data_IF_272483152814
#
_entry.id   IF_272483152814
#
_cell.length_a   1.000
_cell.length_b   1.000
_cell.length_c   1.000
_cell.angle_alpha   90.00
_cell.angle_beta   90.00
_cell.angle_gamma   90.00
#
_symmetry.space_group_name_H-M   'P 1'
#
loop_
_entity.id
_entity.type
_entity.pdbx_description
1 polymer ?
#
# COMPACT_ATOMS: atom_id res chain seq x y z
N UNK A 1 45.06 11.13 -5.18
CA UNK A 1 44.72 11.74 -4.24
C UNK A 1 43.05 11.85 -4.02
N UNK A 2 42.35 12.57 -4.87
CA UNK A 2 41.31 13.13 -4.81
C UNK A 2 40.39 12.11 -4.71
N UNK A 3 40.35 11.21 -5.57
CA UNK A 3 39.31 9.72 -6.11
C UNK A 3 39.29 9.03 -4.70
N UNK A 4 40.67 8.60 -4.03
CA UNK A 4 40.33 7.75 -3.21
C UNK A 4 40.00 8.46 -1.72
N UNK A 5 40.07 9.88 -1.28
CA UNK A 5 39.45 10.43 -0.30
C UNK A 5 38.25 10.72 -0.64
N UNK A 6 37.23 10.61 -1.55
CA UNK A 6 35.96 11.04 -2.54
C UNK A 6 35.19 9.13 -2.49
N UNK A 7 36.28 8.49 -2.88
CA UNK A 7 35.74 6.91 -2.52
C UNK A 7 35.65 6.83 -0.73
N UNK A 8 36.56 7.15 -0.02
CA UNK A 8 36.41 6.77 1.82
C UNK A 8 35.24 7.93 2.32
N UNK A 9 34.65 9.05 1.39
CA UNK A 9 33.80 9.81 2.16
C UNK A 9 32.45 8.95 1.85
N UNK A 10 32.54 8.51 0.49
CA UNK A 10 31.12 7.63 -0.31
C UNK A 10 30.83 6.62 0.64
N UNK A 11 31.62 5.83 1.15
CA UNK A 11 32.41 4.57 2.22
C UNK A 11 31.58 5.55 3.38
N UNK A 12 31.90 6.22 4.03
CA UNK A 12 31.12 6.62 5.35
C UNK A 12 30.04 7.63 4.81
N UNK A 13 29.63 8.07 4.25
CA UNK A 13 28.44 8.85 3.94
C UNK A 13 26.80 7.68 3.84
N UNK A 14 26.44 7.65 5.11
CA UNK A 14 24.65 6.61 4.55
C UNK A 14 23.94 7.41 4.49
N UNK A 15 23.47 6.68 3.24
CA UNK A 15 22.00 7.75 2.66
C UNK A 15 21.21 7.40 4.03
N UNK A 16 21.23 6.94 4.81
CA UNK A 16 20.05 6.32 5.87
C UNK A 16 19.61 7.51 6.44
N UNK A 17 20.01 8.58 6.99
CA UNK A 17 19.75 10.31 7.11
C UNK A 17 18.64 10.60 6.62
N UNK A 18 19.28 10.61 5.44
CA UNK A 18 18.34 11.08 4.62
C UNK A 18 16.76 10.74 4.11
N UNK A 19 17.02 9.55 4.56
CA UNK A 19 15.17 8.13 4.01
C UNK A 19 15.13 8.39 5.17
N UNK A 20 15.29 8.61 6.87
CA UNK A 20 14.72 8.93 8.24
C UNK A 20 14.02 10.21 7.57
N UNK A 21 15.08 10.85 7.24
CA UNK A 21 14.36 12.74 6.99
C UNK A 21 13.38 12.65 6.13
N UNK A 22 13.33 11.76 4.70
CA UNK A 22 11.86 11.84 4.31
C UNK A 22 11.07 10.70 4.88
N UNK A 23 11.09 10.22 5.64
CA UNK A 23 9.93 9.25 6.32
C UNK A 23 9.23 9.98 7.26
N UNK A 24 9.82 10.43 8.10
CA UNK A 24 9.05 11.63 9.05
C UNK A 24 7.75 12.22 8.74
N UNK A 25 8.10 13.11 7.71
CA UNK A 25 7.18 13.96 7.07
C UNK A 25 5.87 13.06 6.58
N UNK A 26 6.21 11.83 5.92
CA UNK A 26 5.36 10.77 5.50
C UNK A 26 4.53 9.92 6.81
N UNK A 27 5.05 10.07 8.05
CA UNK A 27 4.43 9.29 8.63
C UNK A 27 3.50 10.35 9.60
N UNK A 28 4.20 11.40 9.61
CA UNK A 28 3.28 12.55 10.47
C UNK A 28 2.20 12.96 9.33
N UNK A 29 2.18 13.28 7.96
CA UNK A 29 0.78 12.91 7.11
C UNK A 29 -0.05 11.97 7.39
N UNK A 30 0.73 10.75 7.49
CA UNK A 30 -0.81 9.88 7.85
C UNK A 30 -1.13 9.64 9.25
N UNK A 31 -0.81 10.11 10.28
CA UNK A 31 -0.83 10.47 11.42
C UNK A 31 -2.02 11.87 11.58
N UNK A 32 -1.78 12.79 10.98
CA UNK A 32 -2.82 13.98 10.42
C UNK A 32 -3.95 14.01 10.10
N UNK A 33 -3.82 12.98 8.90
CA UNK A 33 -5.14 12.44 7.98
C UNK A 33 -5.79 11.87 9.21
N UNK A 34 -5.96 11.18 10.06
CA UNK A 34 -6.60 10.87 11.03
C UNK A 34 -7.34 9.69 10.67
N UNK A 35 -6.74 8.57 9.65
CA UNK A 35 -7.44 8.11 8.66
C UNK A 35 -7.65 6.45 9.56
N UNK A 36 -8.37 6.10 9.82
CA UNK A 36 -8.13 4.93 10.55
C UNK A 36 -8.11 3.79 9.56
N UNK A 37 -8.39 3.62 8.42
CA UNK A 37 -7.93 2.86 7.70
C UNK A 37 -6.14 3.09 7.22
N UNK A 38 -5.78 4.09 7.18
CA UNK A 38 -4.52 4.71 6.96
C UNK A 38 -3.42 3.85 8.55
N UNK A 39 -4.27 4.34 9.69
CA UNK A 39 -3.57 3.73 10.68
C UNK A 39 -3.45 2.49 11.09
N UNK A 40 -4.72 1.76 10.48
CA UNK A 40 -4.78 0.57 10.57
C UNK A 40 -3.01 -0.32 9.66
N UNK A 41 -3.03 0.32 8.55
CA UNK A 41 -2.18 0.19 7.72
C UNK A 41 -0.64 0.15 7.80
N UNK A 42 -0.48 1.27 8.81
CA UNK A 42 0.63 1.60 9.16
C UNK A 42 0.76 0.74 10.08
N UNK A 43 0.09 0.34 11.64
CA UNK A 43 0.21 -0.49 12.66
C UNK A 43 0.80 -1.73 12.02
N UNK A 44 0.23 -2.28 10.65
CA UNK A 44 0.03 -3.67 10.72
C UNK A 44 1.77 -3.56 9.91
N UNK A 45 1.95 -2.50 8.89
CA UNK A 45 3.40 -2.27 8.13
C UNK A 45 4.71 -2.80 9.31
N UNK A 46 4.08 -1.71 10.26
CA UNK A 46 5.65 -1.72 11.75
C UNK A 46 5.61 -2.93 12.07
N UNK A 47 4.45 -3.76 12.43
CA UNK A 47 4.47 -5.31 12.93
C UNK A 47 5.06 -6.00 12.18
N UNK A 48 4.68 -5.55 11.05
CA UNK A 48 4.96 -6.61 10.06
C UNK A 48 6.37 -6.52 9.40
N UNK A 49 6.84 -5.34 9.58
CA UNK A 49 8.35 -5.12 9.05
C UNK A 49 9.18 -5.58 10.24
N UNK A 50 8.97 -5.24 11.85
CA UNK A 50 9.48 -5.76 12.87
C UNK A 50 9.37 -7.17 13.18
N UNK A 51 8.98 -8.17 12.24
CA UNK A 51 8.72 -9.38 12.45
C UNK A 51 9.69 -9.79 11.66
N UNK A 52 9.27 -8.95 10.09
CA UNK A 52 11.01 -9.43 9.31
C UNK A 52 11.96 -8.94 9.85
N UNK A 53 11.96 -8.13 9.98
CA UNK A 53 13.57 -7.73 11.20
C UNK A 53 13.97 -8.76 11.77
N UNK A 54 13.21 -8.83 12.85
CA UNK A 54 13.35 -10.43 13.98
C UNK A 54 14.05 -11.62 13.07
N UNK A 55 12.87 -11.54 12.21
CA UNK A 55 13.42 -13.02 11.47
C UNK A 55 14.35 -12.77 10.44
N UNK A 56 14.82 -12.11 9.79
CA UNK A 56 15.80 -11.83 8.77
C UNK A 56 17.08 -12.04 10.26
N UNK A 57 17.28 -11.00 11.32
CA UNK A 57 18.55 -11.52 12.17
C UNK A 57 18.88 -12.76 12.71
N UNK A 58 17.62 -13.40 12.89
CA UNK A 58 17.44 -14.54 13.69
C UNK A 58 17.77 -15.88 12.85
N UNK A 59 18.13 -15.76 11.23
CA UNK A 59 17.86 -16.89 10.08
C UNK A 59 19.91 -16.43 9.59
N UNK A 60 19.73 -15.26 9.48
CA UNK A 60 21.37 -14.29 8.96
C UNK A 60 22.23 -15.27 10.05
N UNK A 61 23.21 -16.32 9.45
CA UNK A 61 23.98 -16.89 9.62
C UNK A 61 25.48 -15.87 9.85
N UNK A 62 25.66 -14.90 8.98
CA UNK A 62 26.69 -14.29 8.43
C UNK A 62 26.70 -13.53 9.74
N UNK A 63 27.41 -13.04 11.15
CA UNK A 63 28.14 -12.47 11.77
C UNK A 63 27.37 -10.69 11.49
N UNK A 64 26.48 -10.39 11.90
CA UNK A 64 26.62 -8.78 11.34
C UNK A 64 27.06 -7.77 11.91
N UNK A 65 27.88 -7.55 11.37
CA UNK A 65 28.77 -6.19 11.55
C UNK A 65 28.05 -4.82 12.19
N UNK A 66 27.10 -4.96 12.29
CA UNK A 66 26.21 -3.93 12.70
C UNK A 66 26.28 -3.97 14.27
N UNK A 67 26.94 -2.68 14.54
CA UNK A 67 27.43 -2.45 16.46
C UNK A 67 25.08 -2.67 16.74
N UNK A 68 25.53 -3.60 18.06
CA UNK A 68 24.46 -3.64 18.57
C UNK A 68 23.45 -2.65 18.74
N UNK A 69 24.11 -1.38 19.50
CA UNK A 69 23.23 -0.35 19.81
C UNK A 69 22.30 0.44 18.47
N UNK A 70 22.71 0.03 17.04
CA UNK A 70 21.83 0.65 16.33
C UNK A 70 20.90 -0.58 15.37
N UNK A 71 21.22 -1.79 16.12
CA UNK A 71 19.54 -2.41 16.32
C UNK A 71 18.64 -2.31 17.36
N UNK A 72 19.54 -2.10 18.45
CA UNK A 72 18.63 -1.41 19.43
C UNK A 72 17.89 -0.02 19.41
N UNK A 73 18.95 0.75 18.70
CA UNK A 73 17.79 1.78 18.08
C UNK A 73 16.66 1.46 17.42
N UNK A 74 16.93 1.26 15.74
CA UNK A 74 15.90 0.53 15.31
C UNK A 74 14.72 0.37 16.10
N UNK A 75 15.29 -1.30 16.55
CA UNK A 75 13.83 -1.82 17.49
C UNK A 75 12.84 -0.81 17.65
N UNK A 76 13.73 -0.03 18.57
CA UNK A 76 13.16 0.65 19.79
C UNK A 76 12.11 1.64 18.90
N UNK A 77 12.47 2.71 18.05
CA UNK A 77 12.42 3.61 17.25
C UNK A 77 10.76 2.58 16.16
N UNK A 78 11.05 1.37 15.99
CA UNK A 78 9.75 0.62 15.28
C UNK A 78 8.67 0.39 16.31
N UNK A 79 9.15 0.23 17.59
CA UNK A 79 8.54 -0.63 18.46
C UNK A 79 8.09 1.20 19.29
N UNK A 80 7.93 2.31 18.88
CA UNK A 80 7.81 3.41 19.62
C UNK A 80 6.58 3.84 18.11
N UNK A 81 7.38 3.76 17.13
CA UNK A 81 6.34 4.20 16.35
C UNK A 81 4.69 2.81 15.69
N UNK A 82 5.10 1.93 16.52
CA UNK A 82 4.01 1.00 16.41
C UNK A 82 3.14 1.10 17.52
N UNK A 83 3.43 1.64 19.06
CA UNK A 83 3.12 1.94 19.54
C UNK A 83 2.08 3.19 19.58
N UNK A 84 2.46 4.27 19.15
CA UNK A 84 2.12 5.55 18.63
C UNK A 84 1.19 5.00 17.75
N UNK A 85 1.18 4.32 16.60
CA UNK A 85 -0.20 3.68 15.67
C UNK A 85 -1.16 3.44 16.02
N UNK A 86 -0.55 2.24 17.29
CA UNK A 86 -1.97 1.63 17.85
C UNK A 86 -2.17 2.39 18.93
N UNK A 87 -1.74 3.77 19.69
CA UNK A 87 -2.91 4.58 20.22
C UNK A 87 -3.27 5.20 19.79
N UNK A 88 -3.16 5.93 18.16
CA UNK A 88 -4.31 6.59 17.98
C UNK A 88 -5.43 5.53 17.43
N UNK A 89 -5.47 4.15 17.62
CA UNK A 89 -6.94 3.86 17.11
C UNK A 89 -7.51 3.64 18.65
N UNK A 90 -8.70 4.04 18.34
CA UNK A 90 -10.00 4.09 19.21
C UNK A 90 -10.40 3.09 19.28
N UNK A 91 -9.55 1.92 19.99
CA UNK A 91 -10.76 0.46 20.46
C UNK A 91 -12.12 0.93 20.96
N UNK A 92 -12.23 1.92 21.72
CA UNK A 92 -14.09 1.71 22.45
C UNK A 92 -14.51 2.21 21.43
N UNK A 93 -14.62 2.81 20.55
CA UNK A 93 -15.31 2.79 19.01
C UNK A 93 -15.41 1.97 18.11
N UNK A 94 -13.98 0.76 18.20
CA UNK A 94 -14.01 -0.44 17.59
C UNK A 94 -15.45 -1.55 18.26
N UNK A 95 -15.31 -1.67 19.67
CA UNK A 95 -16.08 -2.06 20.27
C UNK A 95 -17.79 -1.92 20.27
N UNK A 96 -17.58 -0.22 20.20
CA UNK A 96 -19.23 -0.05 19.95
C UNK A 96 -19.72 -0.10 18.55
N UNK A 97 -19.01 -0.37 17.73
CA UNK A 97 -19.27 -0.28 16.83
C UNK A 97 -19.15 -1.95 16.12
N UNK A 98 -18.68 -2.84 17.14
CA UNK A 98 -19.11 -4.30 16.90
C UNK A 98 -20.95 -4.56 17.75
N UNK A 99 -20.54 -3.91 18.86
CA UNK A 99 -22.37 -3.59 19.09
C UNK A 99 -23.11 -3.32 18.17
N UNK A 100 -22.74 -1.78 17.77
CA UNK A 100 -23.64 -1.68 16.72
C UNK A 100 -23.98 -2.56 15.37
N UNK A 101 -23.38 -3.52 14.85
CA UNK A 101 -23.26 -4.17 13.72
C UNK A 101 -24.24 -5.55 14.65
N UNK A 102 -24.47 -5.82 15.53
CA UNK A 102 -25.12 -6.46 16.15
C UNK A 102 -26.48 -5.86 16.47
N UNK A 103 -26.59 -4.42 16.23
CA UNK A 103 -27.86 -4.05 16.62
C UNK A 103 -28.62 -3.56 15.45
N UNK A 104 -29.57 -3.90 14.47
CA UNK A 104 -30.30 -3.73 13.20
C UNK A 104 -30.74 -2.00 12.72
N UNK A 105 -30.50 -1.44 13.81
CA UNK A 105 -31.08 -0.02 13.87
C UNK A 105 -30.26 1.60 13.68
N UNK A 106 -28.95 0.86 13.36
CA UNK A 106 -28.05 2.62 13.31
C UNK A 106 -27.15 2.35 12.30
N UNK A 107 -27.66 2.17 10.85
CA UNK A 107 -26.61 2.11 9.50
C UNK A 107 -25.96 3.77 9.62
N UNK A 108 -25.00 3.29 9.70
CA UNK A 108 -23.58 4.37 9.16
C UNK A 108 -23.94 5.04 8.18
N UNK A 109 -24.13 6.38 7.90
CA UNK A 109 -24.41 7.17 6.35
C UNK A 109 -23.88 6.74 5.53
N UNK A 110 -22.44 6.59 6.13
CA UNK A 110 -21.37 6.42 5.08
C UNK A 110 -20.70 5.30 4.93
N UNK A 111 -21.06 4.26 6.02
CA UNK A 111 -20.70 2.83 5.35
C UNK A 111 -21.71 2.49 4.53
N UNK A 112 -22.79 2.75 5.14
CA UNK A 112 -23.96 2.39 3.89
C UNK A 112 -23.94 2.53 2.19
N UNK A 113 -23.29 4.02 1.86
CA UNK A 113 -23.43 4.70 0.39
C UNK A 113 -21.84 4.02 0.42
N UNK A 114 -20.64 3.50 0.88
CA UNK A 114 -19.97 3.10 0.60
C UNK A 114 -20.14 1.16 -0.11
N UNK A 115 -21.13 0.64 0.71
CA UNK A 115 -21.34 -0.23 0.59
C UNK A 115 -22.64 -0.70 -1.12
N UNK A 116 -23.14 0.95 -0.98
CA UNK A 116 -24.08 0.77 -2.37
C UNK A 116 -23.56 0.71 -3.33
N UNK A 117 -22.03 1.38 -3.29
CA UNK A 117 -21.36 2.32 -4.60
C UNK A 117 -20.49 1.08 -4.90
N UNK A 118 -19.98 0.18 -3.75
CA UNK A 118 -19.55 -1.25 -4.07
C UNK A 118 -20.69 -2.13 -5.19
N UNK A 119 -21.67 -2.25 -4.26
CA UNK A 119 -22.54 -3.45 -5.39
C UNK A 119 -22.82 -2.69 -6.56
N UNK A 120 -23.23 -1.51 -6.90
CA UNK A 120 -23.27 -0.78 -7.88
C UNK A 120 -21.70 -1.13 -8.94
N UNK A 121 -20.44 -1.06 -8.48
CA UNK A 121 -19.22 -1.10 -9.79
C UNK A 121 -19.15 -2.44 -9.66
N UNK A 122 -19.76 -3.60 -8.87
CA UNK A 122 -19.89 -4.66 -8.64
C UNK A 122 -20.65 -5.26 -10.14
N UNK A 123 -21.60 -4.43 -10.35
CA UNK A 123 -22.83 -4.97 -11.51
C UNK A 123 -22.36 -4.33 -12.84
N UNK A 124 -21.53 -3.16 -12.84
CA UNK A 124 -20.51 -2.52 -13.40
C UNK A 124 -19.43 -3.19 -14.25
N UNK A 125 -18.87 -4.03 -13.23
CA UNK A 125 -17.93 -5.19 -13.52
C UNK A 125 -18.24 -6.50 -14.37
N UNK A 126 -19.76 -6.57 -14.35
CA UNK A 126 -20.26 -8.18 -14.10
C UNK A 126 -20.31 -7.73 -15.87
N UNK A 127 -20.75 -6.37 -16.10
CA UNK A 127 -21.13 -6.38 -17.73
C UNK A 127 -19.66 -6.24 -18.70
N UNK A 128 -19.19 -5.20 -17.78
CA UNK A 128 -17.95 -4.61 -18.66
C UNK A 128 -16.05 -5.77 -18.30
N UNK A 129 -16.54 -6.46 -17.61
CA UNK A 129 -15.06 -7.16 -17.61
C UNK A 129 -14.20 -7.11 -18.61
N UNK A 130 -14.90 -8.00 -19.81
CA UNK A 130 -14.40 -8.51 -20.62
C UNK A 130 -13.78 -7.81 -21.50
N UNK A 131 -14.68 -6.53 -22.30
CA UNK A 131 -14.07 -5.47 -23.52
C UNK A 131 -13.44 -4.22 -22.64
N UNK A 132 -14.05 -3.80 -21.13
CA UNK A 132 -13.55 -2.55 -20.68
C UNK A 132 -14.76 -1.76 -21.41
N UNK A 133 -14.59 -0.24 -20.34
CA UNK A 133 -15.56 0.91 -21.04
C UNK A 133 -14.48 2.00 -21.56
N UNK A 134 -12.64 1.51 -21.25
CA UNK A 134 -11.63 2.34 -21.99
C UNK A 134 -11.57 2.99 -20.47
N UNK A 135 -10.38 3.14 -20.67
CA UNK A 135 -9.34 4.09 -19.23
C UNK A 135 -10.06 5.53 -18.60
N UNK A 136 -10.43 5.90 -17.88
CA UNK A 136 -10.86 7.12 -17.67
C UNK A 136 -12.77 6.78 -17.59
N UNK A 137 -13.32 5.83 -18.07
CA UNK A 137 -14.36 5.53 -18.82
C UNK A 137 -15.75 5.42 -17.61
N UNK A 138 -15.31 4.79 -16.60
CA UNK A 138 -16.19 4.76 -15.28
C UNK A 138 -16.84 5.87 -14.97
N UNK A 139 -16.67 6.60 -14.75
CA UNK A 139 -17.32 7.95 -14.57
C UNK A 139 -17.99 8.58 -15.15
N UNK A 140 -18.21 7.84 -16.79
CA UNK A 140 -19.15 8.88 -17.56
C UNK A 140 -20.21 7.30 -17.68
N UNK A 141 -20.30 6.09 -17.31
CA UNK A 141 -21.42 4.97 -17.82
C UNK A 141 -21.54 4.81 -16.18
N UNK A 142 -21.29 5.13 -14.92
CA UNK A 142 -20.85 4.75 -13.95
C UNK A 142 -22.60 5.29 -13.07
N UNK A 143 -22.67 6.35 -13.81
CA UNK A 143 -23.86 7.11 -13.32
C UNK A 143 -25.98 6.39 -13.94
N UNK A 144 -25.25 5.31 -14.21
CA UNK A 144 -26.35 4.63 -14.86
C UNK A 144 -26.67 3.38 -14.09
N UNK A 145 -25.75 3.33 -13.59
CA UNK A 145 -25.70 1.94 -12.49
C UNK A 145 -26.09 2.67 -10.77
N UNK A 146 -25.32 3.48 -10.28
CA UNK A 146 -26.22 4.27 -9.39
C UNK A 146 -27.84 4.00 -9.26
N UNK A 147 -28.37 4.73 -10.57
CA UNK A 147 -29.60 4.89 -10.55
C UNK A 147 -30.67 3.79 -9.63
N UNK A 148 -30.40 2.88 -9.87
CA UNK A 148 -30.98 1.30 -9.13
C UNK A 148 -30.77 0.96 -7.78
N UNK A 149 -29.46 2.27 -7.12
CA UNK A 149 -29.61 2.45 -5.40
C UNK A 149 -29.53 4.12 -4.91
N UNK A 150 -30.94 3.97 -4.81
CA UNK A 150 -31.67 5.78 -4.19
C UNK A 150 -31.39 6.37 -3.47
N UNK A 151 -30.27 4.88 -2.60
CA UNK A 151 -29.09 6.45 -1.15
C UNK A 151 -28.49 6.69 -1.58
N UNK A 152 -27.67 6.38 -3.08
CA UNK A 152 -26.22 7.25 -3.09
C UNK A 152 -26.69 7.98 -4.73
N UNK A 153 -27.53 7.74 -5.10
CA UNK A 153 -28.37 8.37 -6.61
C UNK A 153 -28.38 10.28 -6.14
N UNK A 154 -29.01 10.34 -5.13
CA UNK A 154 -29.33 11.41 -4.61
C UNK A 154 -29.85 12.52 -5.73
N UNK A 155 -31.18 11.70 -7.14
CA UNK A 155 -31.05 12.74 -8.11
C UNK A 155 -29.93 13.01 -9.40
N UNK A 156 -28.51 12.22 -9.01
CA UNK A 156 -27.45 12.24 -9.73
C UNK A 156 -26.64 13.85 -9.34
N UNK A 157 -27.05 13.93 -7.86
CA UNK A 157 -26.04 14.90 -7.33
C UNK A 157 -24.74 14.01 -7.22
N UNK A 158 -24.55 13.31 -6.63
CA UNK A 158 -23.82 12.39 -6.04
C UNK A 158 -23.03 11.77 -7.36
N UNK A 159 -21.73 12.22 -7.66
CA UNK A 159 -20.55 11.64 -8.96
C UNK A 159 -19.48 11.42 -7.90
N UNK A 160 -18.53 10.01 -8.97
CA UNK A 160 -18.11 9.29 -8.61
C UNK A 160 -16.85 9.29 -9.64
N UNK A 161 -15.90 9.58 -9.79
CA UNK A 161 -14.93 9.61 -10.47
C UNK A 161 -14.05 8.28 -11.10
N UNK A 162 -14.38 7.50 -9.83
CA UNK A 162 -13.51 6.10 -9.68
C UNK A 162 -14.42 5.19 -8.91
N UNK A 163 -13.89 3.63 -9.10
CA UNK A 163 -14.69 2.64 -7.83
C UNK A 163 -13.75 3.00 -6.71
N UNK A 164 -14.14 2.96 -5.28
CA UNK A 164 -13.73 2.80 -4.21
C UNK A 164 -12.77 1.48 -4.26
N UNK A 165 -12.32 1.06 -5.71
CA UNK A 165 -11.77 -0.01 -5.18
C UNK A 165 -10.99 -0.64 -6.42
N UNK A 166 -9.56 -0.08 -6.56
CA UNK A 166 -8.64 -0.57 -7.82
C UNK A 166 -8.71 -1.61 -8.73
N UNK A 167 -9.39 -2.62 -7.95
CA UNK A 167 -9.19 -4.26 -8.28
C UNK A 167 -10.54 -4.30 -9.30
N UNK A 168 -11.30 -3.23 -9.24
CA UNK A 168 -13.14 -3.47 -9.45
C UNK A 168 -12.08 -2.18 -10.45
N UNK A 169 -11.56 -1.35 -10.59
CA UNK A 169 -11.86 -0.04 -11.12
C UNK A 169 -10.76 -0.59 -12.80
N UNK A 170 -10.38 -1.35 -12.79
CA UNK A 170 -8.70 -1.99 -13.54
C UNK A 170 -9.85 -2.52 -14.56
N UNK A 171 -10.11 -3.49 -14.19
CA UNK A 171 -10.98 -4.89 -15.06
C UNK A 171 -12.49 -3.84 -15.69
N UNK A 172 -13.52 -3.16 -15.05
CA UNK A 172 -13.95 -2.32 -15.82
C UNK A 172 -13.13 -1.44 -16.70
N UNK A 173 -12.57 -0.70 -16.43
CA UNK A 173 -12.24 0.04 -17.65
C UNK A 173 -11.45 -0.21 -18.48
N UNK A 174 -10.31 -1.02 -18.43
CA UNK A 174 -9.48 -1.78 -19.38
C UNK A 174 -9.60 -3.16 -20.07
N UNK A 175 -10.75 -3.73 -19.19
CA UNK A 175 -11.24 -5.17 -19.57
C UNK A 175 -10.34 -6.31 -18.82
N UNK A 176 -10.25 -7.29 -20.07
CA UNK A 176 -9.58 -8.40 -19.71
C UNK A 176 -8.67 -8.55 -20.14
N UNK A 177 -8.34 -7.79 -21.48
CA UNK A 177 -7.14 -7.44 -21.99
C UNK A 177 -6.07 -6.50 -21.08
N UNK A 178 -6.62 -5.05 -20.65
CA UNK A 178 -5.97 -4.61 -19.69
C UNK A 178 -5.29 -5.44 -18.02
N UNK A 179 -6.54 -6.21 -17.41
CA UNK A 179 -6.42 -6.87 -16.46
C UNK A 179 -5.03 -8.45 -16.76
N UNK A 180 -5.08 -8.97 -17.73
CA UNK A 180 -3.99 -9.48 -18.07
C UNK A 180 -2.93 -9.14 -18.18
N UNK A 181 -2.80 -8.00 -18.64
CA UNK A 181 -1.34 -7.57 -19.10
C UNK A 181 -0.92 -7.02 -17.50
N UNK A 182 -1.88 -6.64 -16.63
CA UNK A 182 -1.46 -6.45 -15.12
C UNK A 182 -0.85 -7.16 -14.60
N UNK A 183 -1.11 -8.66 -14.90
CA UNK A 183 -1.12 -10.21 -14.13
C UNK A 183 0.00 -10.80 -14.86
N UNK A 184 0.03 -10.05 -15.92
CA UNK A 184 1.38 -10.96 -16.67
C UNK A 184 2.46 -9.97 -15.54
N UNK A 185 2.43 -8.57 -16.01
CA UNK A 185 3.74 -7.81 -15.21
C UNK A 185 3.51 -8.21 -13.69
N UNK A 186 2.90 -8.36 -12.85
CA UNK A 186 2.98 -8.69 -11.58
C UNK A 186 3.45 -10.37 -11.56
N UNK A 187 3.08 -11.11 -12.24
CA UNK A 187 3.74 -12.21 -12.50
C UNK A 187 5.43 -12.86 -13.20
N UNK A 188 5.64 -11.63 -13.56
CA UNK A 188 7.13 -11.44 -14.18
C UNK A 188 7.70 -10.93 -12.98
N UNK A 189 7.32 -9.67 -12.37
CA UNK A 189 7.82 -9.33 -11.72
C UNK A 189 8.37 -10.45 -10.06
N UNK A 190 7.48 -10.93 -9.82
CA UNK A 190 7.07 -12.26 -8.92
C UNK A 190 8.38 -13.00 -8.91
N UNK A 191 8.22 -13.57 -10.52
CA UNK A 191 9.56 -14.31 -10.83
C UNK A 191 10.49 -13.63 -10.42
N UNK A 192 10.87 -12.91 -11.17
CA UNK A 192 12.17 -11.65 -11.00
C UNK A 192 12.51 -11.93 -9.55
N UNK A 193 11.85 -11.62 -8.78
CA UNK A 193 12.19 -11.41 -6.81
C UNK A 193 12.63 -12.72 -6.66
N UNK A 194 11.45 -13.53 -6.79
CA UNK A 194 12.00 -15.19 -6.47
C UNK A 194 13.86 -15.72 -7.05
N UNK A 195 13.82 -15.50 -8.42
CA UNK A 195 14.94 -15.44 -9.32
C UNK A 195 16.40 -15.12 -8.35
N UNK A 196 15.95 -13.89 -8.34
CA UNK A 196 16.95 -12.90 -7.54
C UNK A 196 16.89 -13.34 -6.00
N UNK A 197 16.03 -13.82 -5.05
CA UNK A 197 16.30 -14.63 -3.83
C UNK A 197 16.14 -12.97 -3.05
N UNK A 198 14.67 -12.26 -3.23
CA UNK A 198 15.02 -10.83 -2.88
C UNK A 198 14.80 -10.91 -1.04
N UNK A 199 14.62 -11.94 -0.49
CA UNK A 199 14.12 -12.31 0.63
C UNK A 199 15.14 -12.30 1.31
N UNK A 200 16.87 -12.53 0.92
CA UNK A 200 17.93 -12.28 1.30
C UNK A 200 18.19 -10.86 2.12
N UNK A 201 17.82 -10.14 1.01
CA UNK A 201 18.14 -8.72 1.29
C UNK A 201 16.85 -7.75 2.25
N UNK A 202 17.28 -7.74 3.23
CA UNK A 202 16.36 -6.48 4.33
C UNK A 202 15.59 -5.57 3.56
N UNK A 203 16.49 -4.28 3.43
CA UNK A 203 16.45 -2.93 2.39
C UNK A 203 15.03 -3.38 1.79
N UNK A 204 15.12 -4.77 0.39
CA UNK A 204 14.30 -4.64 -0.51
C UNK A 204 13.06 -6.00 -0.04
N UNK A 205 13.01 -6.89 1.34
CA UNK A 205 12.13 -7.03 1.26
C UNK A 205 11.23 -5.83 2.28
N UNK A 206 11.51 -4.87 3.00
CA UNK A 206 10.64 -3.99 3.42
C UNK A 206 10.14 -3.14 2.78
N UNK A 207 10.98 -3.02 1.71
CA UNK A 207 10.46 -2.10 0.39
C UNK A 207 9.05 -3.22 -0.43
N UNK A 208 9.10 -4.11 -0.82
CA UNK A 208 8.03 -5.36 -1.08
C UNK A 208 7.05 -4.78 0.06
N UNK A 209 7.44 -5.39 1.03
CA UNK A 209 5.94 -5.15 1.91
C UNK A 209 5.07 -3.82 1.65
N UNK A 210 6.12 -2.63 1.71
CA UNK A 210 5.23 -1.22 1.61
C UNK A 210 4.39 -1.35 0.07
N UNK A 211 5.22 -2.29 -1.19
CA UNK A 211 4.41 -1.85 -1.93
C UNK A 211 3.15 -2.83 -2.10
N UNK A 212 3.55 -4.05 -1.27
CA UNK A 212 2.37 -4.87 -1.04
C UNK A 212 1.05 -4.13 -0.43
N UNK A 213 1.91 -3.48 0.74
CA UNK A 213 0.49 -2.85 1.51
C UNK A 213 -0.23 -1.60 0.92
N UNK A 214 0.27 -1.29 -0.57
CA UNK A 214 -0.42 -0.14 -0.91
C UNK A 214 -1.58 -1.28 -2.10
N UNK A 215 -1.35 -2.39 -2.32
CA UNK A 215 -2.00 -3.10 -3.07
C UNK A 215 -3.38 -3.66 -1.83
N UNK A 216 -2.75 -3.49 -0.78
CA UNK A 216 -4.42 -4.47 0.02
C UNK A 216 -5.02 -2.68 0.37
N UNK A 217 -4.31 -1.61 0.23
CA UNK A 217 -5.05 -0.09 0.24
C UNK A 217 -6.06 0.07 -0.87
N UNK A 218 -5.89 -0.50 -1.67
CA UNK A 218 -6.57 -0.59 -3.48
C UNK A 218 -7.85 -1.09 -3.30
N UNK A 219 -7.86 -2.07 -2.37
CA UNK A 219 -9.25 -2.51 -2.19
C UNK A 219 -10.21 -2.12 -1.39
N UNK A 220 -9.82 -0.93 -0.83
CA UNK A 220 -10.95 0.23 -0.31
C UNK A 220 -10.68 1.73 -0.78
N UNK A 221 -9.82 1.51 -1.29
CA UNK A 221 -9.83 3.39 -1.65
C UNK A 221 -9.16 2.82 -3.58
N UNK A 222 -8.85 3.49 -4.36
CA UNK A 222 -8.36 4.16 -5.69
C UNK A 222 -7.15 4.46 -5.40
N UNK A 223 -6.25 4.20 -4.87
CA UNK A 223 -4.90 5.25 -4.98
C UNK A 223 -3.95 4.77 -6.11
N UNK A 224 -4.32 3.81 -7.10
CA UNK A 224 -3.17 3.89 -7.82
C UNK A 224 -4.02 4.92 -9.20
N UNK A 225 -5.31 5.42 -8.98
CA UNK A 225 -5.72 6.33 -9.83
C UNK A 225 -4.98 7.78 -9.69
N UNK A 226 -4.11 7.98 -8.49
CA UNK A 226 -3.63 9.13 -8.61
C UNK A 226 -1.93 8.93 -9.53
N UNK A 227 -1.83 9.51 -10.52
CA UNK A 227 -0.64 9.20 -10.93
C UNK A 227 0.44 9.54 -10.57
N UNK A 228 0.75 10.12 -9.07
CA UNK A 228 1.94 10.58 -8.74
C UNK A 228 2.63 8.68 -7.68
N UNK A 229 1.19 8.57 -7.63
CA UNK A 229 1.59 7.03 -6.62
C UNK A 229 2.01 6.31 -7.35
N UNK A 230 1.25 5.83 -8.22
CA UNK A 230 1.45 4.94 -9.52
C UNK A 230 2.53 5.02 -9.74
N UNK A 231 3.46 6.37 -10.36
CA UNK A 231 4.48 6.15 -10.81
C UNK A 231 5.40 5.96 -9.83
N UNK A 232 5.49 5.99 -8.58
CA UNK A 232 6.31 5.71 -7.65
C UNK A 232 5.83 4.68 -7.07
N UNK A 233 5.19 3.58 -7.47
CA UNK A 233 4.65 2.70 -6.91
C UNK A 233 5.72 1.75 -8.02
N UNK A 234 5.38 2.12 -9.25
CA UNK A 234 6.17 1.38 -10.52
C UNK A 234 7.22 1.70 -10.74
N UNK A 235 8.23 2.61 -10.12
CA UNK A 235 9.70 3.05 -9.87
C UNK A 235 9.88 2.59 -8.56
N UNK A 236 9.64 2.21 -7.68
CA UNK A 236 10.11 1.70 -6.02
C UNK A 236 10.03 -0.19 -6.51
N UNK A 237 9.21 -0.35 -7.27
CA UNK A 237 8.56 -1.83 -7.98
C UNK A 237 10.59 -2.45 -8.64
N UNK A 238 10.87 -1.78 -9.68
CA UNK A 238 11.89 -1.56 -10.14
C UNK A 238 12.93 -1.61 -9.28
N UNK A 239 13.72 -0.88 -8.40
CA UNK A 239 14.66 -0.70 -7.57
C UNK A 239 14.37 -1.45 -6.54
N UNK A 240 13.51 -1.87 -6.29
CA UNK A 240 13.79 -2.82 -5.19
C UNK A 240 14.59 -4.20 -5.68
N UNK A 241 14.05 -4.57 -6.99
CA UNK A 241 14.68 -5.71 -7.78
C UNK A 241 16.47 -5.35 -8.27
N UNK A 242 16.36 -4.10 -8.64
CA UNK A 242 17.56 -3.39 -9.48
C UNK A 242 18.73 -3.69 -8.08
N UNK A 243 18.23 -3.21 -6.92
CA UNK A 243 19.22 -2.79 -5.79
C UNK A 243 20.04 -4.31 -5.75
N UNK A 244 19.30 -5.37 -5.36
CA UNK A 244 19.47 -6.99 -5.17
C UNK A 244 20.32 -7.04 -6.50
N UNK A 245 19.82 -7.16 -7.56
CA UNK A 245 20.87 -7.52 -8.84
C UNK A 245 22.32 -6.79 -8.86
N UNK A 246 22.35 -5.65 -8.49
CA UNK A 246 23.57 -4.76 -8.60
C UNK A 246 24.38 -4.90 -7.06
N UNK A 247 23.98 -5.79 -6.04
CA UNK A 247 24.91 -6.28 -4.66
C UNK A 247 25.26 -7.66 -5.30
N UNK A 248 24.27 -8.56 -5.77
CA UNK A 248 24.78 -10.18 -6.43
C UNK A 248 26.08 -9.87 -7.37
N UNK A 249 26.02 -8.11 -8.29
CA UNK A 249 26.95 -8.49 -9.14
C UNK A 249 28.77 -7.89 -8.29
N UNK A 250 28.70 -7.26 -6.95
CA UNK A 250 29.60 -7.14 -6.50
C UNK A 250 30.52 -7.84 -5.33
#
# INVERSE_FOLDING_TARGET
>A
MSYERSRRKLERSSPAVLFVLGAMPMLLAVIYTFSRGGTVLLAAYFLLALGVFVLHRLLSRQGTTTHPLVTLSVTLMMLLALGYAVSLLDFRRVEQRFDQLLKPEIKDVSYTARLEAHLASTAMLGEHWRRGVGAGGFRFLYPEYIKQHPAIYQGGRLFWEHAHNDWLQIPIELGAAGGLLLLAGAAYWLCALFRHRVWRDLPAVLLCLGLAQTLVHATFDFPLQNPAILTTWCALAVLALRHVELDEAR
#
